data_IF_837793393867
#
_entry.id   IF_837793393867
#
_cell.length_a   1.000
_cell.length_b   1.000
_cell.length_c   1.000
_cell.angle_alpha   90.00
_cell.angle_beta   90.00
_cell.angle_gamma   90.00
#
_symmetry.space_group_name_H-M   'P 1'
#
loop_
_entity.id
_entity.type
_entity.pdbx_description
1 polymer ?
#
# COMPACT_ATOMS: atom_id res chain seq x y z
N UNK A 1 -22.63 56.46 -21.67
CA UNK A 1 -23.42 55.55 -21.59
C UNK A 1 -22.07 54.04 -21.60
N UNK A 2 -22.37 53.35 -20.71
CA UNK A 2 -21.78 52.33 -19.89
C UNK A 2 -21.69 51.07 -20.76
N UNK A 3 -20.67 50.59 -21.46
CA UNK A 3 -20.04 49.63 -22.02
C UNK A 3 -20.41 48.14 -21.00
N UNK A 4 -21.26 47.83 -21.10
CA UNK A 4 -21.67 46.32 -20.25
C UNK A 4 -20.57 45.52 -20.82
N UNK A 5 -19.41 45.18 -20.39
CA UNK A 5 -18.62 44.49 -20.82
C UNK A 5 -19.65 43.09 -20.55
N UNK A 6 -19.56 42.30 -21.78
CA UNK A 6 -19.39 40.94 -21.94
C UNK A 6 -18.61 40.09 -20.89
N UNK A 7 -18.78 40.12 -19.68
CA UNK A 7 -17.71 39.16 -19.00
C UNK A 7 -18.57 37.64 -19.44
N UNK A 8 -17.69 37.24 -20.81
CA UNK A 8 -18.23 35.87 -21.36
C UNK A 8 -16.83 34.87 -21.00
N UNK A 9 -16.85 34.75 -19.53
CA UNK A 9 -15.92 34.06 -18.15
C UNK A 9 -16.58 32.17 -18.84
N UNK A 10 -15.23 31.66 -19.40
CA UNK A 10 -15.73 30.36 -19.35
C UNK A 10 -15.08 29.48 -17.78
N UNK A 11 -15.35 28.10 -17.98
CA UNK A 11 -15.20 27.29 -16.76
C UNK A 11 -13.26 27.25 -17.14
N UNK A 12 -12.77 27.17 -18.23
CA UNK A 12 -11.36 27.34 -18.09
C UNK A 12 -10.68 28.56 -17.84
N UNK A 13 -11.83 29.88 -17.74
CA UNK A 13 -10.65 31.11 -17.50
C UNK A 13 -11.02 30.99 -15.77
N UNK A 14 -11.70 30.04 -15.39
CA UNK A 14 -11.50 29.46 -13.90
C UNK A 14 -10.79 28.56 -13.38
N UNK A 15 -10.23 28.00 -14.15
CA UNK A 15 -8.82 27.32 -14.15
C UNK A 15 -9.36 25.56 -13.88
N UNK A 16 -10.69 25.61 -14.60
CA UNK A 16 -11.24 24.19 -14.82
C UNK A 16 -10.85 23.69 -16.55
N UNK A 17 -10.41 22.89 -16.49
CA UNK A 17 -10.41 22.08 -18.22
C UNK A 17 -10.77 21.25 -18.51
N UNK A 18 -12.45 21.12 -18.75
CA UNK A 18 -12.89 19.96 -19.29
C UNK A 18 -12.62 19.43 -20.40
N UNK A 19 -12.13 19.62 -21.15
CA UNK A 19 -11.19 18.93 -22.37
C UNK A 19 -9.98 18.08 -21.50
N UNK A 20 -9.07 18.73 -21.01
CA UNK A 20 -8.61 18.11 -20.57
C UNK A 20 -8.67 16.67 -19.95
N UNK A 21 -10.08 16.87 -18.62
CA UNK A 21 -10.67 15.57 -18.00
C UNK A 21 -11.05 14.80 -18.90
N UNK A 22 -11.35 15.31 -20.24
CA UNK A 22 -11.98 14.23 -20.96
C UNK A 22 -11.51 13.70 -21.82
N UNK A 23 -9.80 13.89 -22.12
CA UNK A 23 -8.84 13.38 -23.25
C UNK A 23 -8.06 12.39 -22.26
N UNK A 24 -8.28 12.62 -20.54
CA UNK A 24 -7.79 11.67 -19.65
C UNK A 24 -8.23 10.37 -19.61
N UNK A 25 -9.69 10.63 -19.56
CA UNK A 25 -10.53 9.32 -19.63
C UNK A 25 -10.21 8.49 -20.67
N UNK A 26 -10.41 8.95 -22.19
CA UNK A 26 -9.71 8.22 -23.36
C UNK A 26 -8.32 7.71 -22.77
N UNK A 27 -7.55 8.06 -22.73
CA UNK A 27 -5.65 8.08 -22.31
C UNK A 27 -6.54 6.78 -21.54
N UNK A 28 -7.06 6.81 -20.19
CA UNK A 28 -6.75 5.51 -19.24
C UNK A 28 -8.03 4.74 -19.54
N UNK A 29 -8.72 5.00 -20.47
CA UNK A 29 -9.68 3.48 -20.71
C UNK A 29 -8.71 1.83 -21.21
N UNK A 30 -7.48 1.92 -21.84
CA UNK A 30 -6.93 0.56 -22.16
C UNK A 30 -6.40 -0.13 -21.16
N UNK A 31 -6.09 0.95 -19.62
CA UNK A 31 -5.70 0.68 -18.82
C UNK A 31 -6.29 -0.15 -17.39
N UNK A 32 -7.46 0.76 -17.41
CA UNK A 32 -8.64 0.23 -16.72
C UNK A 32 -9.48 -1.14 -17.41
N UNK A 33 -9.34 -1.57 -18.76
CA UNK A 33 -10.22 -2.46 -19.28
C UNK A 33 -9.00 -3.67 -18.90
N UNK A 34 -7.71 -3.15 -18.56
CA UNK A 34 -6.96 -4.38 -18.71
C UNK A 34 -6.91 -5.43 -17.12
N UNK A 35 -7.40 -3.92 -16.55
CA UNK A 35 -7.88 -4.98 -14.63
C UNK A 35 -9.24 -5.39 -15.04
N UNK A 36 -9.86 -5.98 -15.83
CA UNK A 36 -11.09 -6.79 -16.06
C UNK A 36 -10.76 -8.22 -15.48
N UNK A 37 -12.18 -8.53 -14.39
CA UNK A 37 -12.01 -10.17 -13.71
C UNK A 37 -13.72 -9.81 -14.34
N UNK A 38 -14.01 -11.50 -13.99
CA UNK A 38 -15.45 -12.05 -13.48
C UNK A 38 -16.24 -10.86 -12.52
N UNK A 39 -17.24 -10.87 -12.62
CA UNK A 39 -18.03 -9.77 -11.84
C UNK A 39 -17.68 -8.27 -11.86
N UNK A 40 -16.90 -7.99 -12.94
CA UNK A 40 -16.68 -6.29 -13.17
C UNK A 40 -15.99 -6.27 -14.72
N UNK A 41 -17.05 -6.60 -15.65
CA UNK A 41 -16.91 -6.54 -17.02
C UNK A 41 -16.80 -5.27 -17.64
N UNK A 42 -17.88 -4.34 -17.25
CA UNK A 42 -18.05 -3.32 -17.57
C UNK A 42 -17.62 -1.95 -18.06
N UNK A 43 -17.82 -0.97 -18.95
CA UNK A 43 -16.73 0.17 -19.21
C UNK A 43 -17.13 1.05 -17.74
N UNK A 44 -15.99 1.74 -18.21
CA UNK A 44 -15.95 3.76 -17.26
C UNK A 44 -16.98 4.86 -17.60
N UNK A 45 -16.89 5.73 -16.92
CA UNK A 45 -17.78 6.45 -17.58
C UNK A 45 -19.37 6.51 -17.23
N UNK A 46 -20.05 5.79 -16.46
CA UNK A 46 -21.92 5.85 -15.72
C UNK A 46 -20.94 6.44 -14.95
N UNK A 47 -22.17 6.43 -13.77
CA UNK A 47 -21.92 7.26 -12.45
C UNK A 47 -21.98 6.17 -11.74
N UNK A 48 -21.24 4.76 -11.84
CA UNK A 48 -21.30 4.06 -10.61
C UNK A 48 -20.73 2.95 -11.52
N UNK A 49 -19.57 1.96 -10.64
CA UNK A 49 -19.38 0.80 -11.33
C UNK A 49 -20.05 -0.20 -10.50
N UNK A 50 -20.10 -1.40 -11.51
CA UNK A 50 -21.23 -2.36 -10.51
C UNK A 50 -20.57 -3.75 -10.46
N UNK A 51 -20.71 -4.46 -9.52
CA UNK A 51 -19.49 -5.70 -9.52
C UNK A 51 -20.58 -6.71 -8.87
N UNK A 52 -20.64 -7.87 -9.42
CA UNK A 52 -21.31 -9.15 -9.50
C UNK A 52 -20.85 -10.54 -8.63
N UNK A 53 -20.50 -10.39 -7.58
CA UNK A 53 -20.44 -10.59 -6.44
C UNK A 53 -20.58 -12.71 -6.80
N UNK A 54 -21.82 -13.35 -7.09
CA UNK A 54 -22.35 -14.38 -8.07
C UNK A 54 -21.32 -14.98 -9.13
N UNK A 55 -21.00 -13.95 -10.12
CA UNK A 55 -19.90 -13.95 -11.05
C UNK A 55 -18.96 -14.01 -10.68
N UNK A 56 -18.24 -13.92 -9.41
CA UNK A 56 -16.75 -13.94 -9.34
C UNK A 56 -16.98 -14.97 -8.26
N UNK A 57 -18.01 -16.24 -7.81
CA UNK A 57 -17.61 -17.58 -7.23
C UNK A 57 -18.15 -17.02 -6.19
N UNK A 58 -18.90 -16.17 -5.66
CA UNK A 58 -18.97 -16.31 -4.10
C UNK A 58 -20.62 -16.93 -3.48
N UNK A 59 -20.49 -17.67 -2.41
CA UNK A 59 -21.65 -17.96 -2.46
C UNK A 59 -22.54 -17.42 -0.96
N UNK A 60 -21.90 -16.87 0.43
CA UNK A 60 -22.05 -16.21 1.02
C UNK A 60 -20.75 -15.25 1.44
N UNK A 61 -20.52 -14.43 0.89
CA UNK A 61 -19.26 -13.22 1.25
C UNK A 61 -19.68 -12.23 2.55
N UNK A 62 -19.24 -12.07 2.74
CA UNK A 62 -18.84 -10.59 3.34
C UNK A 62 -18.16 -9.71 3.24
N UNK A 63 -18.10 -8.30 2.95
CA UNK A 63 -17.33 -7.11 2.36
C UNK A 63 -16.79 -6.82 3.27
N UNK A 64 -15.73 -6.55 2.82
CA UNK A 64 -14.28 -5.99 3.26
C UNK A 64 -13.97 -5.09 2.80
N UNK A 65 -13.94 -3.60 3.42
CA UNK A 65 -13.27 -1.97 2.83
C UNK A 65 -12.70 -1.18 3.65
N UNK A 66 -11.73 -0.98 2.54
CA UNK A 66 -10.53 -0.14 3.09
C UNK A 66 -10.28 1.15 2.08
N UNK A 67 -9.60 2.23 2.60
CA UNK A 67 -9.68 3.09 1.99
C UNK A 67 -8.30 3.70 2.34
N UNK A 68 -7.10 4.19 1.75
CA UNK A 68 -5.95 4.95 2.21
C UNK A 68 -5.16 5.75 0.85
N UNK A 69 -4.17 6.58 1.22
CA UNK A 69 -3.87 7.65 -0.03
C UNK A 69 -2.12 7.01 0.14
N UNK A 70 -1.07 8.07 -0.55
CA UNK A 70 -0.02 7.05 -0.39
C UNK A 70 0.55 8.71 0.06
N UNK A 71 -0.02 9.75 0.99
CA UNK A 71 0.70 10.31 1.30
C UNK A 71 1.86 11.13 0.96
N UNK A 72 2.73 11.92 1.48
CA UNK A 72 4.04 12.28 1.75
C UNK A 72 5.23 11.81 0.29
N UNK A 73 5.26 10.70 0.62
CA UNK A 73 5.85 9.90 -1.04
C UNK A 73 5.69 10.66 -2.00
N UNK A 74 4.39 10.85 -2.28
CA UNK A 74 3.97 11.85 -3.31
C UNK A 74 4.58 13.49 -3.97
N UNK A 75 4.73 14.02 -3.09
CA UNK A 75 6.14 15.04 -2.97
C UNK A 75 7.43 15.13 -3.80
N UNK A 76 7.41 13.66 -3.34
CA UNK A 76 9.10 12.81 -4.04
C UNK A 76 8.85 13.32 -5.57
N UNK A 77 7.66 12.03 -5.73
CA UNK A 77 7.06 12.28 -7.61
C UNK A 77 7.17 12.98 -8.06
N UNK A 78 6.65 14.41 -7.06
CA UNK A 78 6.06 15.32 -7.95
C UNK A 78 7.53 16.26 -7.89
N UNK A 79 8.64 16.26 -7.19
CA UNK A 79 9.75 16.58 -7.20
C UNK A 79 11.00 16.08 -8.16
N UNK A 80 10.77 14.93 -8.10
CA UNK A 80 11.70 13.87 -9.24
C UNK A 80 10.87 14.30 -10.47
N UNK A 81 9.68 14.88 -10.55
CA UNK A 81 9.06 14.02 -12.08
C UNK A 81 9.08 12.41 -12.16
N UNK A 82 8.38 11.74 -11.44
CA UNK A 82 8.71 10.15 -11.84
C UNK A 82 7.24 9.87 -10.94
N UNK A 83 5.93 9.72 -12.31
CA UNK A 83 5.01 9.58 -11.35
C UNK A 83 4.21 8.23 -11.34
N UNK A 84 4.77 6.98 -12.48
CA UNK A 84 4.72 5.75 -12.58
C UNK A 84 4.47 5.13 -11.73
N UNK A 85 4.84 4.95 -10.48
CA UNK A 85 4.90 4.08 -9.51
C UNK A 85 3.62 4.45 -8.66
N UNK A 86 3.35 5.48 -8.31
CA UNK A 86 2.51 6.00 -6.94
C UNK A 86 1.11 5.41 -7.33
N UNK A 87 0.48 5.30 -8.18
CA UNK A 87 -0.24 4.51 -8.42
C UNK A 87 -0.65 2.91 -7.89
N UNK A 88 0.77 2.46 -7.64
CA UNK A 88 0.90 0.92 -7.41
C UNK A 88 1.31 1.26 -5.83
N UNK A 89 1.42 2.00 -5.63
CA UNK A 89 1.16 2.44 -3.69
C UNK A 89 -0.09 2.63 -3.95
N UNK A 90 -0.80 3.37 -4.27
CA UNK A 90 -1.99 3.80 -3.52
C UNK A 90 -2.71 2.01 -3.56
N UNK A 91 -3.02 1.53 -4.47
CA UNK A 91 -3.11 0.15 -4.48
C UNK A 91 -3.01 -0.56 -3.42
N UNK A 92 -1.51 -0.61 -3.61
CA UNK A 92 -1.16 -1.70 -2.43
C UNK A 92 -1.68 -1.74 -1.24
N UNK A 93 -1.74 0.10 -0.11
CA UNK A 93 -2.21 0.26 0.86
C UNK A 93 -3.21 0.23 0.97
N UNK A 94 -4.36 0.07 0.01
CA UNK A 94 -5.66 -0.42 0.62
C UNK A 94 -5.77 -1.79 -0.07
N UNK A 95 -5.29 -2.68 -0.85
CA UNK A 95 -5.52 -4.19 -0.86
C UNK A 95 -4.68 -4.91 -0.04
N UNK A 96 -3.47 -4.40 0.30
CA UNK A 96 -2.76 -5.48 1.66
C UNK A 96 -3.65 -5.27 3.21
N UNK A 97 -4.24 -4.33 3.43
CA UNK A 97 -5.73 -4.01 4.56
C UNK A 97 -6.63 -5.04 4.15
N UNK A 98 -7.23 -5.21 2.77
CA UNK A 98 -8.11 -6.39 2.64
C UNK A 98 -7.53 -7.74 2.92
N UNK A 99 -6.22 -8.27 2.27
CA UNK A 99 -5.93 -9.34 2.24
C UNK A 99 -5.59 -9.80 4.25
N UNK A 100 -5.25 -8.74 5.04
CA UNK A 100 -5.15 -9.14 6.24
C UNK A 100 -6.26 -9.89 6.66
N UNK A 101 -7.30 -9.54 6.18
CA UNK A 101 -9.01 -9.95 6.89
C UNK A 101 -9.33 -10.83 6.11
N UNK A 102 -8.16 -11.53 5.25
CA UNK A 102 -8.48 -12.80 4.51
C UNK A 102 -9.23 -12.68 3.33
N UNK A 103 -9.86 -11.00 2.89
CA UNK A 103 -10.56 -10.63 1.92
C UNK A 103 -10.07 -10.75 0.78
N UNK A 104 -10.62 -11.31 -0.35
CA UNK A 104 -9.78 -11.33 -1.57
C UNK A 104 -10.77 -9.83 -2.33
N UNK A 105 -9.21 -9.03 -3.08
CA UNK A 105 -10.01 -7.93 -3.35
C UNK A 105 -10.51 -7.96 -4.37
N UNK A 106 -11.68 -7.19 -4.94
CA UNK A 106 -12.65 -7.64 -5.84
C UNK A 106 -12.35 -6.43 -6.74
N UNK A 107 -12.60 -4.66 -6.52
CA UNK A 107 -12.57 -3.73 -6.99
C UNK A 107 -11.86 -2.51 -6.21
N UNK A 108 -11.45 -1.72 -7.24
CA UNK A 108 -10.68 -0.36 -6.66
C UNK A 108 -11.81 0.97 -7.47
N UNK A 109 -11.63 1.78 -6.65
CA UNK A 109 -11.60 3.27 -7.19
C UNK A 109 -10.60 3.94 -6.49
N UNK A 110 -10.32 4.95 -7.61
CA UNK A 110 -9.48 6.32 -7.58
C UNK A 110 -9.88 7.65 -7.06
N UNK A 111 -9.77 8.55 -6.46
CA UNK A 111 -9.68 9.96 -6.45
C UNK A 111 -8.68 11.01 -6.68
N UNK A 112 -8.16 11.32 -7.77
CA UNK A 112 -6.77 12.07 -7.69
C UNK A 112 -7.40 13.81 -8.17
N UNK A 113 -6.60 14.60 -7.07
CA UNK A 113 -7.23 15.64 -6.86
C UNK A 113 -5.62 16.39 -7.26
N UNK A 114 -6.04 17.13 -8.45
CA UNK A 114 -4.43 18.40 -8.78
C UNK A 114 -5.05 19.78 -8.86
N UNK A 115 -4.10 20.71 -8.80
CA UNK A 115 -4.46 22.60 -8.99
C UNK A 115 -4.57 22.63 -10.16
N UNK A 116 -3.69 21.75 -11.06
CA UNK A 116 -3.84 21.67 -12.84
C UNK A 116 -3.72 20.78 -13.52
N UNK A 117 -4.90 20.14 -14.42
CA UNK A 117 -4.96 18.40 -14.91
C UNK A 117 -4.20 18.54 -16.41
N UNK A 118 -2.81 17.94 -16.17
CA UNK A 118 -2.26 17.37 -16.99
C UNK A 118 -2.51 16.11 -17.17
N UNK A 119 -3.28 15.72 -18.55
CA UNK A 119 -3.87 14.41 -18.87
C UNK A 119 -2.64 13.04 -18.98
N UNK A 120 -1.55 13.60 -19.90
CA UNK A 120 0.14 12.75 -19.40
C UNK A 120 0.30 12.31 -18.01
N UNK A 121 0.41 13.11 -16.88
CA UNK A 121 0.82 13.08 -15.74
C UNK A 121 -0.50 12.08 -15.07
N UNK A 122 -1.31 12.23 -15.62
CA UNK A 122 -2.75 11.78 -15.02
C UNK A 122 -2.90 10.41 -15.44
N UNK A 123 -2.87 9.90 -16.50
CA UNK A 123 -2.44 8.91 -17.54
C UNK A 123 -1.41 8.09 -17.00
N UNK A 124 -0.12 8.40 -16.62
CA UNK A 124 0.91 7.83 -15.87
C UNK A 124 0.79 7.46 -14.87
N UNK A 125 0.13 8.09 -14.20
CA UNK A 125 -0.58 7.94 -12.18
C UNK A 125 -1.42 6.59 -12.11
N UNK A 126 -3.02 6.89 -13.15
CA UNK A 126 -3.67 5.59 -13.28
C UNK A 126 -3.36 4.54 -13.97
N UNK A 127 -2.10 4.57 -14.98
CA UNK A 127 -1.67 3.48 -15.13
C UNK A 127 -0.74 2.60 -14.04
N UNK A 128 -0.38 3.21 -13.44
CA UNK A 128 0.22 2.74 -12.10
C UNK A 128 -0.85 2.11 -11.04
N UNK A 129 -1.96 2.90 -10.98
CA UNK A 129 -3.10 2.66 -10.50
C UNK A 129 -3.59 1.11 -10.95
N UNK A 130 -4.00 0.97 -12.09
CA UNK A 130 -4.38 0.27 -13.57
C UNK A 130 -2.98 -1.39 -13.01
N UNK A 131 -1.89 -1.08 -13.06
CA UNK A 131 -0.73 -2.23 -12.65
C UNK A 131 -0.89 -2.76 -11.10
N UNK A 132 -0.82 -2.00 -10.30
CA UNK A 132 -1.37 -2.39 -8.77
C UNK A 132 -2.83 -3.04 -8.98
N UNK A 133 -3.69 -2.84 -9.43
CA UNK A 133 -5.16 -3.70 -9.61
C UNK A 133 -4.57 -4.75 -10.39
N UNK A 134 -4.19 -5.10 -11.43
CA UNK A 134 -3.53 -6.63 -11.98
C UNK A 134 -2.36 -7.12 -10.97
N UNK A 135 -1.66 -6.53 -10.16
CA UNK A 135 -0.92 -7.61 -9.44
C UNK A 135 -2.16 -7.85 -8.13
N UNK A 136 -2.88 -6.76 -7.77
CA UNK A 136 -3.28 -7.56 -6.67
C UNK A 136 -4.96 -8.61 -7.23
N UNK A 137 -4.85 -8.71 -8.46
CA UNK A 137 -6.01 -9.40 -8.62
C UNK A 137 -7.92 -8.63 -9.06
N UNK A 138 -7.77 -7.35 -8.56
CA UNK A 138 -9.09 -6.52 -8.88
C UNK A 138 -9.23 -6.07 -10.04
N UNK A 139 -10.54 -5.22 -10.26
CA UNK A 139 -11.13 -4.46 -11.20
C UNK A 139 -10.80 -3.06 -10.92
N UNK A 140 -10.25 -2.12 -11.84
CA UNK A 140 -10.22 -0.58 -11.78
C UNK A 140 -11.55 -0.37 -12.19
N UNK A 141 -12.74 0.00 -11.19
CA UNK A 141 -14.03 -0.32 -12.16
C UNK A 141 -14.62 1.50 -12.39
N UNK A 142 -14.08 2.56 -12.04
CA UNK A 142 -14.22 3.77 -12.04
C UNK A 142 -13.36 4.39 -10.80
N UNK A 143 -13.44 5.98 -10.70
CA UNK A 143 -12.71 6.96 -9.69
C UNK A 143 -13.05 8.14 -10.51
N UNK A 144 -12.78 9.70 -9.82
CA UNK A 144 -12.72 10.45 -9.93
C UNK A 144 -11.94 11.63 -10.21
N UNK A 145 -11.52 12.33 -11.12
CA UNK A 145 -10.79 13.41 -11.10
C UNK A 145 -11.11 14.85 -10.84
N UNK A 146 -10.20 15.38 -9.80
CA UNK A 146 -10.95 16.93 -9.87
C UNK A 146 -9.63 17.83 -10.14
N UNK A 147 -10.40 18.66 -10.79
CA UNK A 147 -9.40 19.98 -11.31
C UNK A 147 -9.54 20.83 -9.73
N UNK A 148 -8.78 21.22 -9.05
CA UNK A 148 -9.30 21.92 -7.74
C UNK A 148 -7.99 23.54 -7.50
N UNK A 149 -8.30 24.40 -8.73
CA UNK A 149 -7.39 25.52 -8.71
C UNK A 149 -7.46 26.35 -7.08
N UNK A 150 -6.12 26.59 -6.76
CA UNK A 150 -6.29 27.33 -5.42
C UNK A 150 -6.38 26.64 -4.36
N UNK A 151 -6.67 24.90 -4.10
CA UNK A 151 -6.59 24.54 -3.15
C UNK A 151 -5.17 23.43 -3.31
N UNK A 152 -4.90 22.81 -5.01
CA UNK A 152 -3.36 22.48 -4.48
C UNK A 152 -2.92 23.35 -5.59
N UNK A 153 -1.36 23.70 -5.75
CA UNK A 153 -0.24 24.38 -6.13
C UNK A 153 -0.30 23.76 -7.98
N UNK A 154 -0.27 24.17 -8.46
CA UNK A 154 0.00 24.23 -10.38
C UNK A 154 1.25 22.70 -9.93
N UNK A 155 0.89 21.39 -10.63
CA UNK A 155 1.94 20.60 -10.24
C UNK A 155 1.75 19.52 -9.10
N UNK A 156 0.86 20.23 -7.93
CA UNK A 156 0.79 19.21 -6.83
C UNK A 156 -0.25 18.70 -6.98
N UNK A 157 -0.48 17.20 -6.32
CA UNK A 157 -1.83 16.47 -6.75
C UNK A 157 -2.10 15.57 -5.32
N UNK A 158 -3.20 14.77 -4.86
CA UNK A 158 -3.16 13.96 -4.25
C UNK A 158 -3.74 12.65 -4.44
N UNK A 159 -3.95 11.45 -4.34
CA UNK A 159 -4.34 10.65 -4.43
C UNK A 159 -4.96 9.87 -3.41
N UNK A 160 -6.39 9.82 -3.49
CA UNK A 160 -7.23 8.28 -2.33
C UNK A 160 -7.43 6.80 -2.94
N UNK A 161 -7.38 6.09 -2.42
CA UNK A 161 -7.84 4.88 -2.89
C UNK A 161 -8.53 4.34 -2.28
N UNK A 162 -9.92 3.86 -2.72
CA UNK A 162 -10.84 2.86 -2.05
C UNK A 162 -11.31 1.53 -2.93
N UNK A 163 -10.95 0.24 -1.69
CA UNK A 163 -10.66 -0.88 -2.49
C UNK A 163 -11.69 -1.82 -1.37
N UNK A 164 -12.55 -2.80 -2.23
CA UNK A 164 -13.67 -3.70 -1.44
C UNK A 164 -12.89 -4.83 -2.04
N UNK A 165 -13.37 -5.28 -0.72
CA UNK A 165 -12.89 -6.86 -1.44
C UNK A 165 -14.11 -7.83 -0.42
N UNK A 166 -14.00 -9.28 -0.28
CA UNK A 166 -14.97 -10.22 -0.48
C UNK A 166 -14.40 -11.54 0.74
N UNK A 167 -14.06 -11.85 1.61
CA UNK A 167 -14.47 -13.39 1.91
C UNK A 167 -15.89 -14.01 2.32
N UNK A 168 -15.64 -15.30 2.12
CA UNK A 168 -16.56 -16.51 2.64
C UNK A 168 -16.95 -16.27 4.47
N UNK A 169 -18.24 -16.25 4.48
CA UNK A 169 -18.33 -16.81 6.27
C UNK A 169 -17.89 -17.24 6.65
N UNK A 170 -16.95 -17.20 7.83
CA UNK A 170 -16.35 -18.47 8.74
C UNK A 170 -15.26 -18.42 7.85
N UNK A 171 -14.81 -17.28 7.10
CA UNK A 171 -12.87 -17.66 5.98
C UNK A 171 -11.89 -15.96 6.70
N UNK A 172 -13.06 -15.67 7.51
CA UNK A 172 -12.33 -14.01 7.96
C UNK A 172 -10.93 -14.11 8.89
N UNK A 173 -9.94 -13.45 9.04
CA UNK A 173 -9.10 -13.28 10.02
C UNK A 173 -9.01 -12.38 10.78
N UNK A 174 -8.64 -11.95 11.67
CA UNK A 174 -7.70 -13.09 12.43
C UNK A 174 -8.55 -14.47 12.81
N UNK A 175 -8.16 -15.35 13.04
CA UNK A 175 -8.95 -16.66 13.78
C UNK A 175 -8.83 -16.65 15.15
N UNK A 176 -9.97 -16.88 15.16
CA UNK A 176 -10.09 -17.19 16.55
C UNK A 176 -8.93 -18.36 17.61
N UNK A 177 -8.19 -18.83 17.55
CA UNK A 177 -7.36 -19.95 17.46
C UNK A 177 -6.11 -19.41 17.77
N UNK A 178 -5.80 -18.62 17.53
CA UNK A 178 -4.18 -17.79 17.68
C UNK A 178 -3.73 -18.45 19.13
N UNK A 179 -2.63 -18.73 19.67
CA UNK A 179 -2.31 -19.60 20.53
C UNK A 179 -0.74 -19.10 21.05
N UNK A 180 -0.35 -19.36 22.15
CA UNK A 180 1.03 -19.65 22.57
C UNK A 180 1.82 -20.38 22.67
N UNK A 181 3.01 -20.06 21.41
CA UNK A 181 4.01 -20.59 21.11
C UNK A 181 3.81 -20.98 19.43
N UNK A 182 2.76 -20.17 18.94
CA UNK A 182 2.30 -19.61 17.04
C UNK A 182 3.46 -19.24 16.64
N UNK A 183 4.22 -19.60 15.94
CA UNK A 183 5.28 -18.77 14.96
C UNK A 183 5.03 -17.55 14.69
N UNK A 184 5.53 -16.74 14.54
CA UNK A 184 5.90 -15.45 13.46
C UNK A 184 6.80 -15.42 12.61
N UNK A 185 6.05 -15.23 11.20
CA UNK A 185 6.75 -15.54 10.10
C UNK A 185 6.32 -13.63 9.90
N UNK A 186 7.89 -13.41 8.96
CA UNK A 186 7.42 -12.30 8.05
C UNK A 186 7.95 -12.63 6.94
N UNK A 187 7.31 -11.23 6.08
CA UNK A 187 7.40 -11.37 4.24
C UNK A 187 8.45 -9.75 4.11
N UNK A 188 9.40 -9.88 3.38
CA UNK A 188 10.01 -8.87 3.14
C UNK A 188 9.25 -7.87 2.51
N UNK A 189 9.58 -6.32 2.76
CA UNK A 189 9.52 -5.39 1.81
C UNK A 189 10.38 -4.99 0.72
N UNK A 190 9.42 -4.12 -0.09
CA UNK A 190 10.43 -3.74 -1.07
C UNK A 190 11.50 -2.61 -1.06
N UNK A 191 11.12 -2.06 0.38
CA UNK A 191 11.60 -0.48 0.36
C UNK A 191 11.26 -0.01 1.45
N UNK A 192 11.20 1.10 1.87
CA UNK A 192 10.36 2.38 2.91
C UNK A 192 8.76 1.66 2.57
N UNK A 193 8.16 1.41 1.63
CA UNK A 193 6.76 1.79 1.06
C UNK A 193 6.17 3.02 0.57
N UNK A 194 4.73 3.02 1.58
CA UNK A 194 4.12 4.26 1.50
C UNK A 194 4.41 4.89 2.88
N UNK A 195 4.94 4.50 3.69
CA UNK A 195 5.17 5.00 5.44
C UNK A 195 6.42 6.60 5.89
N UNK A 196 6.41 7.10 6.57
CA UNK A 196 7.26 7.50 7.09
C UNK A 196 8.19 8.77 6.16
N UNK A 197 7.16 9.25 5.12
CA UNK A 197 7.67 9.85 3.83
C UNK A 197 8.31 10.94 4.46
N UNK A 198 7.63 11.68 5.55
CA UNK A 198 7.59 13.05 5.89
C UNK A 198 8.96 13.17 6.40
N UNK A 199 9.71 12.19 7.27
CA UNK A 199 11.12 11.89 7.62
C UNK A 199 11.59 11.39 6.92
N UNK A 200 11.62 10.45 5.75
CA UNK A 200 12.47 10.24 4.85
C UNK A 200 12.75 11.72 3.98
N UNK A 201 11.84 12.60 3.78
CA UNK A 201 11.94 13.33 2.76
C UNK A 201 13.13 14.55 3.91
N UNK A 202 12.76 14.89 5.08
CA UNK A 202 13.63 15.79 6.13
C UNK A 202 14.96 15.20 6.35
N UNK A 203 15.29 13.69 6.29
CA UNK A 203 16.44 13.32 5.97
C UNK A 203 17.33 13.37 4.89
N UNK A 204 16.74 13.73 3.54
CA UNK A 204 17.10 14.12 2.41
C UNK A 204 17.69 15.24 2.44
N UNK A 205 17.15 15.99 2.44
CA UNK A 205 17.19 17.84 2.76
C UNK A 205 18.27 17.93 3.99
N UNK A 206 18.42 16.85 4.86
CA UNK A 206 19.51 16.88 5.55
C UNK A 206 21.00 16.35 5.38
N UNK A 207 20.94 15.88 4.06
CA UNK A 207 21.90 15.05 3.34
C UNK A 207 22.87 15.89 2.69
N UNK A 208 21.71 16.99 1.74
CA UNK A 208 21.81 17.83 1.00
C UNK A 208 22.17 17.43 -0.41
N UNK A 209 21.49 15.94 -0.64
CA UNK A 209 21.73 15.71 -2.07
C UNK A 209 20.65 15.92 -2.24
N UNK A 210 20.70 15.92 -4.33
CA UNK A 210 19.18 16.48 -4.89
C UNK A 210 18.97 14.80 -4.94
N UNK A 211 17.15 14.90 -5.86
CA UNK A 211 16.58 13.19 -6.29
C UNK A 211 17.39 13.06 -7.65
N UNK A 212 18.23 14.05 -8.09
CA UNK A 212 18.85 12.92 -9.37
C UNK A 212 20.31 12.75 -8.82
N UNK A 213 20.68 12.84 -7.67
CA UNK A 213 22.17 12.33 -7.11
C UNK A 213 21.69 10.89 -7.08
N UNK A 214 22.76 10.06 -7.63
CA UNK A 214 23.02 8.80 -7.04
C UNK A 214 22.46 8.48 -5.85
N UNK A 215 21.77 7.08 -5.69
CA UNK A 215 21.39 6.67 -4.43
C UNK A 215 22.67 5.85 -3.57
N UNK A 216 22.54 6.31 -2.54
CA UNK A 216 23.75 5.78 -1.77
C UNK A 216 23.52 4.19 -1.12
N UNK A 217 22.34 3.66 -1.49
CA UNK A 217 21.97 2.70 -0.94
C UNK A 217 21.41 1.72 -1.71
N UNK A 218 21.86 1.97 -3.28
CA UNK A 218 21.66 1.41 -4.45
C UNK A 218 22.33 1.85 -5.27
N UNK A 219 22.92 1.07 -6.31
CA UNK A 219 23.83 1.39 -7.53
C UNK A 219 22.67 1.30 -8.58
N UNK A 220 23.45 2.04 -9.75
CA UNK A 220 22.51 2.11 -10.76
C UNK A 220 20.97 3.18 -10.92
N UNK A 221 20.67 3.57 -9.65
CA UNK A 221 19.65 4.28 -9.48
C UNK A 221 19.49 5.82 -8.73
N UNK A 222 18.71 6.62 -9.19
CA UNK A 222 18.44 8.22 -8.84
C UNK A 222 18.03 7.80 -7.46
N UNK A 223 18.24 9.20 -6.63
CA UNK A 223 18.00 8.83 -5.31
C UNK A 223 16.26 8.96 -5.14
N UNK A 224 15.80 9.67 -6.05
CA UNK A 224 13.95 9.92 -6.18
C UNK A 224 13.51 8.26 -6.49
N UNK A 225 14.08 8.27 -7.35
CA UNK A 225 13.67 6.92 -8.03
C UNK A 225 13.71 5.92 -7.23
N UNK A 226 15.02 5.35 -6.61
CA UNK A 226 15.40 4.57 -5.47
C UNK A 226 14.36 4.73 -3.84
N UNK A 227 13.70 5.99 -3.85
CA UNK A 227 13.00 5.91 -2.53
C UNK A 227 11.24 5.94 -3.41
N UNK A 228 11.16 6.03 -4.63
CA UNK A 228 9.84 5.83 -5.05
C UNK A 228 9.59 4.21 -5.33
N UNK A 229 10.54 3.67 -5.19
CA UNK A 229 10.27 1.97 -4.91
C UNK A 229 8.68 1.69 -4.30
N UNK A 230 7.62 0.90 -5.46
CA UNK A 230 6.21 0.89 -4.92
C UNK A 230 6.50 0.16 -3.71
N UNK A 231 5.50 0.42 -3.13
CA UNK A 231 5.17 -0.66 -2.31
C UNK A 231 4.57 -2.25 -2.65
N UNK A 232 4.78 -3.10 -2.27
CA UNK A 232 4.57 -4.40 -2.49
C UNK A 232 3.28 -5.16 -2.14
N UNK A 233 2.71 -5.77 -2.88
CA UNK A 233 1.36 -6.15 -2.85
C UNK A 233 1.64 -7.53 -2.66
N UNK A 234 1.27 -7.70 -1.42
CA UNK A 234 1.53 -9.33 -1.15
C UNK A 234 -0.08 -9.94 -1.16
N UNK A 235 -1.08 -9.38 -1.80
CA UNK A 235 -2.31 -9.87 -1.81
C UNK A 235 -2.56 -11.67 -2.66
N UNK A 236 -1.83 -12.00 -4.20
CA UNK A 236 -1.96 -13.49 -4.54
C UNK A 236 -1.02 -14.51 -3.85
N UNK A 237 0.09 -13.94 -3.38
CA UNK A 237 0.78 -14.93 -2.50
C UNK A 237 -0.25 -15.39 -1.38
N UNK A 238 -0.40 -14.25 -0.42
CA UNK A 238 -1.13 -14.62 0.88
C UNK A 238 -2.74 -15.27 0.21
N UNK A 239 -3.70 -15.02 -0.29
CA UNK A 239 -5.07 -15.90 -0.92
C UNK A 239 -4.81 -17.26 -1.19
N UNK A 240 -3.29 -17.35 -1.71
CA UNK A 240 -2.90 -18.74 -2.43
C UNK A 240 -2.45 -19.37 -1.50
N UNK A 241 -2.08 -18.93 0.02
CA UNK A 241 -1.43 -20.00 0.97
C UNK A 241 -2.69 -20.07 1.87
N UNK A 242 -3.26 -18.93 1.94
CA UNK A 242 -4.59 -19.16 2.63
C UNK A 242 -5.74 -20.35 2.15
N UNK A 243 -5.62 -20.48 1.11
CA UNK A 243 -6.38 -21.59 0.28
C UNK A 243 -5.93 -23.16 -0.16
N UNK A 244 -4.46 -22.94 0.14
CA UNK A 244 -3.59 -24.53 -0.27
C UNK A 244 -3.49 -25.10 1.29
N UNK A 245 -3.10 -24.08 2.06
CA UNK A 245 -2.64 -24.61 3.33
C UNK A 245 -3.97 -24.82 4.70
N UNK A 246 -4.95 -23.39 4.69
CA UNK A 246 -5.93 -23.72 5.98
C UNK A 246 -5.13 -23.21 7.19
N UNK A 247 -4.11 -22.53 7.05
CA UNK A 247 -3.27 -22.91 8.07
C UNK A 247 -2.96 -21.49 8.84
N UNK A 248 -3.25 -19.89 7.99
CA UNK A 248 -3.18 -18.60 8.43
C UNK A 248 -3.77 -18.19 9.37
N UNK A 249 -3.25 -17.48 10.54
CA UNK A 249 -4.40 -17.34 11.81
C UNK A 249 -4.54 -15.93 11.99
N UNK A 250 -3.45 -15.37 11.74
CA UNK A 250 -3.49 -13.97 11.29
C UNK A 250 -2.30 -13.38 10.82
N UNK A 251 -2.51 -12.12 9.73
CA UNK A 251 -1.81 -11.33 9.49
C UNK A 251 -1.85 -9.89 9.57
N UNK A 252 -0.42 -9.36 9.37
CA UNK A 252 -0.45 -8.05 9.75
C UNK A 252 0.35 -7.30 8.98
N UNK A 253 -0.47 -5.82 8.49
CA UNK A 253 0.50 -5.36 7.09
C UNK A 253 1.58 -3.98 8.00
N UNK A 254 2.19 -3.98 8.05
CA UNK A 254 3.38 -2.96 9.10
C UNK A 254 3.28 -1.67 7.81
N UNK A 255 2.48 -0.79 8.35
CA UNK A 255 2.40 0.60 7.82
C UNK A 255 2.71 1.54 8.86
N UNK A 256 2.45 2.81 8.81
CA UNK A 256 2.67 4.06 10.58
C UNK A 256 2.35 3.32 11.44
N UNK A 257 3.15 3.49 12.53
CA UNK A 257 3.36 3.02 13.66
C UNK A 257 3.99 1.62 14.00
N UNK A 258 4.54 0.87 12.61
CA UNK A 258 5.73 0.00 12.36
C UNK A 258 5.36 -1.19 13.20
N UNK A 259 6.29 -1.83 13.63
CA UNK A 259 5.84 -3.16 14.64
C UNK A 259 5.23 -2.89 15.91
N UNK A 260 5.56 -1.87 16.66
CA UNK A 260 4.86 -2.13 17.85
C UNK A 260 2.98 -1.36 17.66
N UNK A 261 3.05 -0.81 16.90
CA UNK A 261 1.25 -0.20 16.63
C UNK A 261 0.57 -1.51 15.74
N UNK A 262 1.26 -2.13 14.61
CA UNK A 262 0.17 -2.72 13.69
C UNK A 262 -0.26 -4.24 14.42
N UNK A 263 1.54 -5.17 15.06
CA UNK A 263 1.09 -6.03 15.42
C UNK A 263 -0.11 -6.49 16.13
N UNK A 264 -0.17 -6.27 17.26
CA UNK A 264 -1.20 -5.98 18.13
C UNK A 264 -2.50 -6.12 17.82
N UNK A 265 -2.59 -5.13 16.86
CA UNK A 265 -4.26 -4.88 16.13
C UNK A 265 -4.83 -6.47 15.90
N UNK A 266 -3.97 -7.43 15.74
CA UNK A 266 -4.33 -8.52 15.03
C UNK A 266 -4.71 -9.53 16.31
N UNK A 267 -3.94 -9.29 17.48
CA UNK A 267 -3.89 -10.36 18.60
C UNK A 267 -4.53 -10.50 19.59
N UNK A 268 -5.45 -11.42 20.36
CA UNK A 268 -5.92 -11.27 21.50
C UNK A 268 -4.98 -10.79 22.54
N UNK A 269 -5.92 -10.05 23.67
CA UNK A 269 -5.47 -9.50 24.35
C UNK A 269 -4.21 -9.82 25.67
N UNK A 270 -4.81 -11.06 25.49
CA UNK A 270 -3.47 -12.03 26.04
C UNK A 270 -2.33 -12.29 25.92
N UNK A 271 -2.14 -12.01 24.39
CA UNK A 271 -0.89 -12.34 24.13
C UNK A 271 -0.08 -11.29 23.61
N UNK A 272 1.11 -11.44 23.42
CA UNK A 272 1.69 -10.94 22.58
C UNK A 272 3.33 -11.10 21.64
N UNK A 273 3.59 -10.56 20.66
CA UNK A 273 3.81 -10.70 19.63
C UNK A 273 5.72 -10.90 20.60
N UNK A 274 6.91 -11.82 20.51
CA UNK A 274 8.14 -11.74 20.81
C UNK A 274 9.22 -12.22 19.40
N UNK A 275 9.22 -10.68 19.16
CA UNK A 275 10.05 -10.50 17.90
C UNK A 275 11.53 -10.33 17.95
N UNK A 276 12.63 -11.55 17.51
CA UNK A 276 13.83 -11.55 17.26
C UNK A 276 14.60 -10.06 16.10
N UNK A 277 14.93 -9.37 16.68
CA UNK A 277 15.21 -8.26 15.70
C UNK A 277 16.86 -8.34 14.93
N UNK A 278 17.43 -9.72 15.41
CA UNK A 278 18.05 -10.22 14.91
C UNK A 278 18.40 -10.52 13.25
N UNK A 279 16.61 -11.34 13.27
CA UNK A 279 16.69 -11.92 12.41
C UNK A 279 16.13 -11.14 11.45
N UNK A 280 15.65 -10.09 11.31
CA UNK A 280 14.83 -8.82 10.41
C UNK A 280 16.39 -8.81 9.62
N UNK A 281 16.34 -8.97 8.49
CA UNK A 281 17.12 -8.96 7.28
C UNK A 281 17.14 -6.82 6.78
N UNK A 282 17.75 -6.10 7.70
CA UNK A 282 17.05 -4.52 7.52
C UNK A 282 17.77 -4.22 5.39
N UNK A 283 17.30 -4.11 4.65
CA UNK A 283 17.74 -3.04 3.45
C UNK A 283 18.42 -1.75 3.85
N UNK A 284 19.41 -1.65 3.33
CA UNK A 284 20.17 -0.75 3.20
C UNK A 284 19.80 0.34 3.02
N UNK A 285 18.69 0.83 2.23
CA UNK A 285 18.09 2.11 2.69
C UNK A 285 17.61 2.15 4.09
N UNK A 286 17.16 1.35 4.90
CA UNK A 286 16.98 2.08 6.58
C UNK A 286 18.23 1.91 7.17
N UNK A 287 19.55 1.34 6.94
CA UNK A 287 20.79 2.09 7.69
C UNK A 287 21.38 2.96 7.32
N UNK A 288 21.07 3.48 5.73
CA UNK A 288 21.40 5.12 5.12
C UNK A 288 20.38 5.88 5.69
N UNK A 289 19.39 5.77 5.89
CA UNK A 289 18.14 6.71 6.61
C UNK A 289 18.27 6.82 8.10
N UNK A 290 18.99 5.56 8.99
CA UNK A 290 18.97 5.75 10.23
C UNK A 290 20.54 6.48 10.74
N UNK A 291 21.31 6.54 9.63
CA UNK A 291 22.81 7.06 10.07
C UNK A 291 22.87 8.51 9.05
N UNK A 292 21.73 8.85 8.77
CA UNK A 292 21.99 9.94 8.07
C UNK A 292 21.08 10.89 8.42
N UNK A 293 20.18 10.58 9.16
CA UNK A 293 18.57 11.40 10.33
C UNK A 293 19.58 10.96 12.19
N UNK A 294 20.23 10.06 11.61
CA UNK A 294 20.73 9.95 13.72
C UNK A 294 19.23 9.46 14.40
N UNK A 295 19.08 8.62 12.95
CA UNK A 295 17.22 8.26 14.36
C UNK A 295 17.87 6.39 14.46
N UNK A 296 16.98 6.28 16.28
CA UNK A 296 17.31 5.22 17.14
C UNK A 296 16.64 4.60 16.75
N UNK A 297 17.14 2.93 16.64
CA UNK A 297 16.52 1.71 16.23
C UNK A 297 15.09 1.58 16.97
N UNK A 298 14.58 2.76 18.19
CA UNK A 298 12.96 2.58 18.88
C UNK A 298 12.53 2.74 17.83
N UNK A 299 12.64 4.29 17.19
CA UNK A 299 12.08 5.36 16.03
C UNK A 299 12.44 4.47 14.63
N UNK A 300 13.29 3.80 13.94
CA UNK A 300 13.01 3.49 13.00
C UNK A 300 12.16 2.08 12.91
N UNK A 301 11.49 1.37 14.22
CA UNK A 301 10.67 0.71 14.48
C UNK A 301 9.06 0.89 14.39
N UNK A 302 9.65 2.16 15.15
CA UNK A 302 7.86 2.88 15.30
C UNK A 302 7.23 3.20 14.09
N UNK A 303 8.38 4.01 12.75
CA UNK A 303 8.01 4.58 11.70
C UNK A 303 8.35 3.93 10.51
N UNK A 304 8.77 3.21 10.37
CA UNK A 304 9.17 2.17 9.46
C UNK A 304 8.89 0.44 9.44
N UNK A 305 9.29 -0.07 8.28
CA UNK A 305 8.45 -1.46 8.49
C UNK A 305 10.15 -2.00 8.49
N UNK A 306 11.32 -1.25 8.33
CA UNK A 306 12.29 -2.10 8.65
C UNK A 306 13.01 -3.14 7.67
N UNK A 307 12.07 -3.20 6.82
CA UNK A 307 12.33 -5.01 5.58
C UNK A 307 11.73 -5.65 6.17
N UNK A 308 10.59 -5.65 6.65
CA UNK A 308 9.30 -6.25 6.89
C UNK A 308 8.30 -5.74 6.39
N UNK A 309 7.28 -6.02 5.39
CA UNK A 309 6.30 -5.45 4.97
C UNK A 309 4.72 -5.96 5.40
N UNK A 310 5.11 -7.71 5.31
CA UNK A 310 3.55 -8.06 6.08
C UNK A 310 4.24 -9.51 7.61
N UNK A 311 3.55 -9.37 8.18
CA UNK A 311 3.09 -10.39 9.29
C UNK A 311 2.24 -11.70 9.50
N UNK A 312 2.52 -12.51 9.48
CA UNK A 312 2.15 -13.92 9.49
C UNK A 312 1.98 -14.60 10.72
N UNK A 313 0.88 -15.15 11.07
CA UNK A 313 1.04 -16.37 12.00
C UNK A 313 0.48 -17.13 12.05
N UNK A 314 0.73 -18.34 12.13
CA UNK A 314 0.71 -19.77 12.18
C UNK A 314 1.00 -20.54 13.17
N UNK A 315 0.73 -22.03 13.58
CA UNK A 315 0.61 -22.83 14.33
C UNK A 315 2.21 -23.47 14.00
N UNK A 316 2.94 -24.05 15.10
CA UNK A 316 4.46 -23.78 14.59
C UNK A 316 4.11 -25.50 13.94
N UNK A 317 3.48 -26.56 13.76
CA UNK A 317 3.87 -27.49 12.43
C UNK A 317 3.53 -27.22 11.12
N UNK A 318 2.34 -26.17 11.36
CA UNK A 318 2.52 -25.56 10.05
C UNK A 318 3.29 -24.44 9.08
N UNK A 319 4.13 -23.67 10.26
CA UNK A 319 5.17 -22.53 9.70
C UNK A 319 6.03 -23.34 8.63
N UNK A 320 6.42 -24.13 8.40
CA UNK A 320 7.26 -24.59 7.09
C UNK A 320 6.32 -24.78 5.87
N UNK A 321 5.11 -25.23 6.20
CA UNK A 321 4.48 -25.59 4.80
C UNK A 321 3.77 -24.17 4.43
N UNK A 322 3.63 -23.37 5.46
CA UNK A 322 3.46 -22.33 5.05
C UNK A 322 4.02 -21.21 4.36
N UNK A 323 5.54 -21.46 4.95
CA UNK A 323 6.83 -20.90 4.51
C UNK A 323 7.31 -21.43 2.75
N UNK A 324 6.85 -22.31 2.59
CA UNK A 324 7.24 -23.06 1.81
C UNK A 324 6.18 -22.62 0.49
N UNK A 325 4.84 -22.36 0.74
CA UNK A 325 3.86 -22.02 -0.30
C UNK A 325 4.01 -20.84 -0.72
N UNK A 326 4.39 -19.67 0.37
CA UNK A 326 4.57 -17.96 0.05
C UNK A 326 6.29 -17.87 -0.62
N UNK A 327 6.78 -18.65 -0.28
CA UNK A 327 8.16 -18.74 -0.72
C UNK A 327 8.24 -19.70 -2.36
N UNK A 328 7.06 -20.30 -2.44
CA UNK A 328 7.12 -20.39 -4.39
C UNK A 328 6.37 -19.95 -4.84
N UNK A 329 5.68 -18.57 -4.42
CA UNK A 329 5.59 -17.47 -4.85
C UNK A 329 5.83 -16.07 -4.73
N UNK A 330 7.15 -16.60 -4.45
CA UNK A 330 8.08 -15.49 -4.45
C UNK A 330 8.16 -14.61 -3.83
N UNK A 331 7.99 -14.87 -2.25
CA UNK A 331 7.70 -14.42 -1.14
C UNK A 331 9.44 -14.70 -0.03
N UNK A 332 9.84 -13.53 0.12
CA UNK A 332 10.93 -14.00 1.19
C UNK A 332 10.61 -14.23 2.12
N UNK A 333 10.49 -15.37 3.07
CA UNK A 333 10.07 -15.69 4.12
C UNK A 333 10.81 -15.74 5.80
N UNK A 334 10.87 -14.58 6.36
CA UNK A 334 11.82 -14.77 7.94
C UNK A 334 10.84 -15.44 8.78
N UNK A 335 11.55 -16.41 9.51
CA UNK A 335 11.10 -16.68 11.17
C UNK A 335 11.67 -15.51 12.02
N UNK A 336 10.43 -14.51 12.54
CA UNK A 336 10.89 -13.59 13.02
C UNK A 336 10.53 -13.97 14.84
N UNK A 337 9.60 -14.66 15.38
CA UNK A 337 9.53 -14.80 16.77
C UNK A 337 8.31 -15.62 16.78
N UNK A 338 7.71 -15.92 17.96
CA UNK A 338 6.85 -16.55 18.36
C UNK A 338 5.67 -15.53 19.26
N UNK A 339 4.60 -15.95 19.32
CA UNK A 339 3.36 -15.59 19.83
C UNK A 339 3.71 -15.92 21.94
N UNK A 340 3.58 -15.16 22.86
CA UNK A 340 3.91 -15.39 24.14
C UNK A 340 2.73 -14.95 25.01
N UNK A 341 2.78 -15.61 26.03
CA UNK A 341 1.71 -15.07 27.05
C UNK A 341 2.09 -13.26 27.22
N UNK A 342 0.94 -12.67 27.32
CA UNK A 342 1.08 -11.51 27.80
C UNK A 342 0.55 -10.62 29.49
N UNK A 343 1.20 -10.50 30.16
CA UNK A 343 0.89 -10.10 31.52
C UNK A 343 0.17 -8.83 31.26
N UNK A 344 -0.76 -8.35 31.96
CA UNK A 344 -1.82 -7.52 32.02
C UNK A 344 -0.86 -6.04 32.04
N UNK A 345 -1.78 -5.22 31.05
CA UNK A 345 -0.84 -3.75 31.02
C UNK A 345 0.84 -3.92 30.19
N UNK A 346 1.31 -4.85 29.71
CA UNK A 346 2.37 -5.09 29.19
C UNK A 346 2.13 -4.67 27.58
N UNK A 347 3.55 -4.60 26.92
CA UNK A 347 3.45 -4.07 25.52
C UNK A 347 2.18 -5.42 24.76
N UNK A 348 1.98 -5.29 23.75
CA UNK A 348 1.77 -6.11 22.79
C UNK A 348 2.78 -6.91 21.95
N UNK A 349 3.90 -6.53 21.46
CA UNK A 349 5.04 -6.18 20.82
C UNK A 349 6.33 -6.07 21.59
N UNK A 350 7.03 -7.14 22.05
CA UNK A 350 8.33 -7.09 22.68
C UNK A 350 9.62 -7.71 21.95
N UNK A 351 10.73 -6.99 21.78
CA UNK A 351 11.89 -8.08 21.18
C UNK A 351 12.89 -8.49 21.97
N UNK A 352 13.75 -9.14 21.10
CA UNK A 352 15.31 -10.07 21.64
C UNK A 352 16.04 -9.28 20.73
N UNK A 353 17.71 -9.14 21.06
CA UNK A 353 18.36 -9.11 20.01
C UNK A 353 18.45 -7.16 19.51
N UNK A 354 18.97 -6.97 18.41
CA UNK A 354 19.04 -5.56 18.27
C UNK A 354 19.09 -5.70 16.75
N UNK A 355 18.38 -4.32 16.08
CA UNK A 355 18.37 -4.15 15.03
C UNK A 355 19.18 -3.86 14.22
N UNK A 356 19.79 -4.44 13.06
CA UNK A 356 21.25 -4.34 12.42
C UNK A 356 21.20 -2.67 11.15
N UNK A 357 21.31 -1.75 12.15
CA UNK A 357 21.15 -0.84 11.01
C UNK A 357 22.05 0.32 11.31
#
# INVERSE_FOLDING_TARGET
>A
MSQSGKNGLTYSDAGVDIDAGNLLVEKIKPAVRSTRRPGADGEIGGFGGLFDLKAAGFTDPVLVAANDGVGTKLKIAIDADYHDTVGIDLVAMCVNDLVVQGAEPLFFLDYFATGKLDPDQGAAIVGGIAAGCREAGCALIGGETAEMPGMYSSGDYDLAGFAVGAAERGKLLPSGDIAEGDVILGLASSGVHSNGFSLVRKIVELSGLGWDAPAPFTEGKKLGEALLEPTRIYVKPLLKAIRETGALKALAHITGGGFPENIPRVLPKHLAAEIDLAAVKVPPVFSWLAKMGGVEAKEMLRTFNCGVGMIVVVAEENAAAVSQALEAEGEKVITLGRMIARAEGAAGTVYKGTLAI
#
